data_IF_706318773665
#
_entry.id   IF_706318773665
#
_cell.length_a   1.000
_cell.length_b   1.000
_cell.length_c   1.000
_cell.angle_alpha   90.00
_cell.angle_beta   90.00
_cell.angle_gamma   90.00
#
_symmetry.space_group_name_H-M   'P 1'
#
loop_
_entity.id
_entity.type
_entity.pdbx_description
1 polymer ?
#
# COMPACT_ATOMS: atom_id res chain seq x y z
N UNK A 1 7.63 9.27 -11.23
CA UNK A 1 7.52 8.77 -10.07
C UNK A 1 6.33 7.22 -10.48
N UNK A 2 6.48 6.06 -9.87
CA UNK A 2 5.71 5.18 -9.66
C UNK A 2 4.73 5.98 -8.99
N UNK A 3 3.18 4.79 -9.27
CA UNK A 3 2.08 5.46 -9.03
C UNK A 3 1.37 4.75 -7.78
N UNK A 4 1.92 3.38 -7.32
CA UNK A 4 1.57 2.38 -6.05
C UNK A 4 3.34 2.01 -5.96
N UNK A 5 3.39 1.68 -4.78
CA UNK A 5 4.50 1.41 -3.74
C UNK A 5 4.22 0.46 -3.27
N UNK A 6 4.33 -0.55 -2.93
CA UNK A 6 3.92 -1.72 -1.81
C UNK A 6 4.95 -1.88 -0.81
N UNK A 7 5.03 -1.84 0.45
CA UNK A 7 6.01 -1.52 1.09
C UNK A 7 5.80 -3.14 1.77
N UNK A 8 6.56 -3.93 1.09
CA UNK A 8 6.36 -5.15 1.64
C UNK A 8 5.13 -6.18 0.84
N UNK A 9 5.04 -7.39 0.50
CA UNK A 9 4.02 -8.24 -0.19
C UNK A 9 4.33 -9.71 0.29
N UNK A 10 3.34 -9.57 1.22
CA UNK A 10 2.81 -11.00 1.93
C UNK A 10 1.36 -10.90 1.14
N UNK A 11 0.82 -12.00 1.47
CA UNK A 11 -0.52 -12.79 0.90
C UNK A 11 -1.23 -11.63 0.77
N UNK A 12 -1.50 -10.38 1.78
CA UNK A 12 -2.78 -9.38 1.58
C UNK A 12 -1.86 -8.42 0.26
N UNK A 13 -0.69 -8.29 0.76
CA UNK A 13 0.02 -7.28 -0.21
C UNK A 13 -0.16 -7.88 -2.19
N UNK A 14 0.06 -9.04 -2.33
CA UNK A 14 -0.04 -9.62 -3.56
C UNK A 14 -1.24 -9.97 -4.07
N UNK A 15 -2.53 -10.01 -2.90
CA UNK A 15 -4.18 -9.71 -3.14
C UNK A 15 -4.28 -8.57 -3.83
N UNK A 16 -4.35 -7.70 -2.89
CA UNK A 16 -4.55 -6.18 -3.19
C UNK A 16 -3.34 -6.02 -4.97
N UNK A 17 -2.14 -6.33 -4.94
CA UNK A 17 -1.54 -6.00 -6.28
C UNK A 17 -1.95 -7.27 -8.00
N UNK A 18 -2.77 -8.39 -7.33
CA UNK A 18 -3.52 -8.96 -8.30
C UNK A 18 -4.92 -8.03 -8.71
N UNK A 19 -5.50 -7.67 -7.46
CA UNK A 19 -7.08 -7.06 -7.69
C UNK A 19 -6.37 -5.73 -8.97
N UNK A 20 -5.49 -4.60 -8.37
CA UNK A 20 -5.21 -3.65 -9.19
C UNK A 20 -4.73 -4.11 -10.79
N UNK A 21 -4.10 -4.51 -10.78
CA UNK A 21 -3.44 -5.27 -12.61
C UNK A 21 -4.55 -5.66 -12.55
N UNK A 22 -5.84 -6.72 -11.88
CA UNK A 22 -6.77 -7.05 -13.25
C UNK A 22 -7.85 -6.51 -13.35
N UNK A 23 -8.17 -5.54 -12.70
CA UNK A 23 -8.77 -4.43 -12.71
C UNK A 23 -8.72 -2.88 -13.97
N UNK A 24 -7.19 -2.76 -13.66
CA UNK A 24 -6.84 -2.02 -15.27
C UNK A 24 -6.40 -0.49 -14.20
N UNK A 25 -6.31 -0.66 -13.15
CA UNK A 25 -6.00 0.76 -12.02
C UNK A 25 -5.35 1.32 -12.72
N UNK A 26 -3.84 1.00 -12.94
CA UNK A 26 -2.37 0.94 -13.27
C UNK A 26 -2.06 -0.16 -14.25
N UNK A 27 -0.80 0.11 -14.75
CA UNK A 27 0.08 -0.77 -15.56
C UNK A 27 1.04 -1.72 -14.28
N UNK A 28 1.31 -2.49 -14.27
CA UNK A 28 2.88 -3.35 -13.91
C UNK A 28 3.96 -2.65 -13.74
N UNK A 29 4.04 -1.30 -14.81
CA UNK A 29 5.26 -0.55 -15.05
C UNK A 29 5.20 0.87 -14.03
N UNK A 30 3.74 1.10 -13.50
CA UNK A 30 3.26 2.28 -13.02
C UNK A 30 3.74 1.89 -10.99
N UNK A 31 4.01 0.68 -10.74
CA UNK A 31 4.02 -0.15 -9.19
C UNK A 31 5.60 -0.75 -9.21
N UNK A 32 5.78 -0.30 -8.09
CA UNK A 32 7.41 -0.63 -7.25
C UNK A 32 7.30 -1.40 -6.00
N UNK A 33 7.67 -2.57 -5.82
CA UNK A 33 7.65 -3.77 -4.37
C UNK A 33 8.82 -3.96 -4.14
N UNK A 34 8.62 -3.52 -2.44
CA UNK A 34 9.86 -3.78 -1.65
C UNK A 34 9.05 -5.15 -0.46
N UNK A 35 10.74 -6.33 -0.63
CA UNK A 35 10.18 -7.08 0.09
C UNK A 35 11.16 -7.38 0.96
N UNK A 36 11.30 -8.08 2.33
CA UNK A 36 11.87 -8.40 3.08
C UNK A 36 13.51 -9.45 2.59
N UNK A 37 12.93 -10.29 1.29
CA UNK A 37 14.01 -11.19 0.88
C UNK A 37 14.10 -11.25 -0.65
N UNK A 38 14.85 -11.58 -0.97
CA UNK A 38 14.25 -11.48 -2.98
C UNK A 38 14.13 -12.35 -3.41
N UNK A 39 13.97 -13.89 -2.89
CA UNK A 39 12.54 -14.12 -3.24
C UNK A 39 11.73 -14.31 -3.97
N UNK A 40 10.96 -13.67 -2.77
CA UNK A 40 9.76 -12.88 -2.62
C UNK A 40 10.03 -11.48 -3.61
N UNK A 41 11.04 -10.81 -3.95
CA UNK A 41 11.04 -10.08 -4.85
C UNK A 41 10.76 -10.92 -6.40
N UNK A 42 11.57 -11.38 -6.46
CA UNK A 42 11.88 -12.45 -7.97
C UNK A 42 10.49 -13.30 -7.99
N UNK A 43 9.35 -13.58 -6.90
CA UNK A 43 8.45 -14.24 -7.73
C UNK A 43 7.74 -12.58 -8.05
N UNK A 44 7.24 -12.03 -7.19
CA UNK A 44 6.32 -11.21 -7.76
C UNK A 44 6.55 -10.62 -8.93
N UNK A 45 7.90 -10.00 -9.11
CA UNK A 45 8.33 -9.77 -10.74
C UNK A 45 8.27 -10.86 -11.59
N UNK A 46 8.16 -12.05 -11.22
CA UNK A 46 8.06 -13.28 -12.08
C UNK A 46 6.14 -12.55 -12.38
N UNK A 47 5.50 -13.21 -11.59
CA UNK A 47 4.35 -13.52 -11.16
C UNK A 47 3.76 -11.96 -12.33
N UNK A 48 3.80 -11.05 -11.74
CA UNK A 48 3.50 -9.67 -12.11
C UNK A 48 3.71 -8.41 -13.28
N UNK A 49 5.42 -9.06 -13.05
CA UNK A 49 5.67 -8.27 -14.03
C UNK A 49 6.29 -6.61 -13.69
N UNK A 50 5.70 -6.14 -12.25
CA UNK A 50 6.21 -5.04 -11.46
C UNK A 50 7.65 -4.42 -11.06
N UNK A 51 7.70 -2.87 -10.88
CA UNK A 51 9.34 -2.94 -10.67
C UNK A 51 9.24 -3.67 -8.90
N UNK A 52 10.85 -3.89 -8.44
CA UNK A 52 11.30 -4.35 -7.33
C UNK A 52 12.35 -3.06 -7.01
N UNK A 53 12.17 -2.93 -5.62
CA UNK A 53 13.07 -2.20 -5.11
C UNK A 53 14.13 -2.73 -3.98
N UNK A 54 15.01 -2.10 -3.98
CA UNK A 54 16.44 -2.65 -3.83
C UNK A 54 15.86 -2.39 -1.74
N UNK A 55 15.26 -1.85 -1.38
CA UNK A 55 15.41 -1.41 -0.40
C UNK A 55 13.81 -0.73 0.05
N UNK A 56 12.76 -0.32 1.13
CA UNK A 56 11.81 -0.09 1.17
C UNK A 56 11.76 1.21 1.19
N UNK A 57 12.59 1.76 1.10
CA UNK A 57 12.48 3.66 0.95
C UNK A 57 12.78 4.00 -0.35
N UNK A 58 12.84 3.18 -1.38
CA UNK A 58 12.63 3.21 -2.84
C UNK A 58 11.60 3.20 -2.91
N UNK A 59 10.72 2.06 -2.88
CA UNK A 59 9.20 1.44 -2.72
C UNK A 59 8.35 3.05 -1.99
N UNK A 60 8.75 3.84 -1.01
CA UNK A 60 7.83 4.55 -0.27
C UNK A 60 7.76 6.44 -0.93
N UNK A 61 9.29 6.42 -2.32
CA UNK A 61 8.92 7.77 -2.90
C UNK A 61 7.54 7.25 -4.10
N UNK A 62 6.70 6.54 -4.21
CA UNK A 62 5.65 6.49 -4.76
C UNK A 62 4.58 7.78 -4.74
N UNK A 63 3.67 7.50 -5.65
CA UNK A 63 2.47 8.72 -4.82
C UNK A 63 1.24 7.97 -4.04
N UNK A 64 0.87 7.21 -3.82
CA UNK A 64 0.43 6.06 -2.64
C UNK A 64 1.43 4.55 -2.47
N UNK A 65 1.64 5.09 -0.75
CA UNK A 65 2.41 4.08 -0.12
C UNK A 65 1.60 3.06 0.66
N UNK A 66 1.51 1.10 -0.22
CA UNK A 66 1.06 0.66 0.66
C UNK A 66 2.03 -0.16 1.95
N UNK A 67 1.56 0.08 3.06
CA UNK A 67 2.36 -0.88 4.12
C UNK A 67 1.91 -2.03 4.58
N UNK A 68 2.39 -3.29 3.85
CA UNK A 68 1.99 -4.05 3.61
C UNK A 68 2.70 -5.46 4.47
N UNK A 69 3.46 -4.64 5.47
CA UNK A 69 3.98 -5.76 6.27
C UNK A 69 3.19 -6.33 7.38
N UNK A 70 4.17 -6.93 8.57
CA UNK A 70 3.53 -7.64 9.42
C UNK A 70 3.62 -6.09 10.51
N UNK A 71 2.37 -6.22 11.46
CA UNK A 71 2.22 -5.10 12.67
C UNK A 71 3.38 -5.08 13.28
N UNK A 72 3.64 -5.85 13.93
CA UNK A 72 5.06 -5.83 14.93
C UNK A 72 6.64 -5.33 13.77
N UNK A 73 6.28 -5.13 12.70
CA UNK A 73 7.92 -4.47 12.07
C UNK A 73 7.46 -2.91 11.56
N UNK A 74 6.08 -2.57 11.74
CA UNK A 74 6.37 -1.41 11.47
C UNK A 74 6.54 -0.24 11.78
N UNK A 75 7.41 -0.24 13.26
CA UNK A 75 8.00 0.73 13.49
C UNK A 75 9.08 0.84 12.86
N UNK A 76 10.01 -0.43 12.79
CA UNK A 76 10.92 -0.75 12.12
C UNK A 76 11.16 0.19 10.70
N UNK A 77 10.28 -0.09 9.89
CA UNK A 77 9.46 0.28 8.79
C UNK A 77 9.53 0.94 8.57
N UNK A 78 8.61 1.79 9.41
CA UNK A 78 8.25 3.14 8.81
C UNK A 78 9.59 4.46 9.12
N UNK A 79 10.60 3.54 10.16
CA UNK A 79 11.96 4.68 10.48
C UNK A 79 12.60 4.68 9.05
N UNK A 80 12.48 3.82 7.85
CA UNK A 80 13.36 3.49 6.88
C UNK A 80 12.22 3.98 6.01
N UNK A 81 11.20 4.46 6.02
CA UNK A 81 10.60 5.07 4.73
C UNK A 81 10.12 6.38 5.05
N UNK A 82 9.45 6.61 6.20
CA UNK A 82 9.67 8.11 6.39
C UNK A 82 10.72 9.45 5.50
N UNK A 83 11.94 8.80 6.13
CA UNK A 83 12.72 9.91 5.10
C UNK A 83 12.20 9.99 3.36
N UNK A 84 12.12 9.11 2.95
CA UNK A 84 11.87 8.68 1.30
C UNK A 84 10.42 9.72 0.86
N UNK A 85 9.24 9.83 2.08
CA UNK A 85 7.80 9.56 1.73
C UNK A 85 7.99 11.10 1.39
N UNK A 86 6.84 11.52 -0.09
CA UNK A 86 6.66 12.53 -0.93
C UNK A 86 5.88 13.51 0.19
N UNK A 87 5.87 14.97 0.27
CA UNK A 87 4.89 15.66 0.93
C UNK A 87 3.17 15.20 0.63
N UNK A 88 3.12 14.60 -0.31
CA UNK A 88 1.56 14.70 -1.17
C UNK A 88 1.13 13.19 -1.25
N UNK A 89 2.16 12.38 -0.73
CA UNK A 89 2.36 10.70 -0.54
C UNK A 89 0.77 10.24 0.73
N UNK A 90 -0.19 9.53 -0.36
CA UNK A 90 -1.12 8.94 0.48
C UNK A 90 -0.35 7.80 1.14
N UNK A 91 -0.52 7.28 2.40
CA UNK A 91 0.45 6.74 3.37
C UNK A 91 -1.06 5.35 3.98
N UNK A 92 -1.21 4.67 2.95
CA UNK A 92 -2.26 3.31 3.33
C UNK A 92 -1.71 2.16 4.20
N UNK A 93 -2.02 2.38 5.16
CA UNK A 93 -2.06 1.20 6.44
C UNK A 93 -3.05 -0.08 6.48
N UNK A 94 -2.74 -0.86 6.32
CA UNK A 94 -3.58 -2.31 6.24
C UNK A 94 -3.15 -3.15 7.70
N UNK A 95 -2.89 -2.63 8.29
CA UNK A 95 -1.85 -3.35 9.68
C UNK A 95 -3.41 -2.85 10.97
N UNK A 96 -4.06 -4.32 11.27
CA UNK A 96 -4.87 -3.84 13.03
C UNK A 96 -4.27 -2.92 13.92
N UNK A 97 -4.80 -2.23 14.77
CA UNK A 97 -4.85 -1.84 15.98
C UNK A 97 -3.42 -0.29 15.76
N UNK A 98 -3.39 -0.09 14.60
CA UNK A 98 -1.90 0.96 14.46
C UNK A 98 -3.47 2.31 13.84
N UNK A 99 -3.48 3.40 14.99
CA UNK A 99 -4.34 4.23 14.46
C UNK A 99 -3.89 5.54 13.82
N UNK A 100 -4.96 5.84 13.05
CA UNK A 100 -4.45 7.48 12.21
C UNK A 100 -3.71 8.19 12.86
N UNK A 101 -3.66 8.75 14.30
CA UNK A 101 -2.53 9.38 15.22
C UNK A 101 -1.09 8.81 14.92
N UNK A 102 -1.53 7.96 15.21
CA UNK A 102 -0.05 6.81 15.19
C UNK A 102 0.88 7.05 14.26
N UNK A 103 -0.34 6.82 13.14
CA UNK A 103 0.30 6.41 11.48
C UNK A 103 1.09 8.13 11.04
N UNK A 104 0.08 9.41 11.44
CA UNK A 104 0.13 10.34 11.08
C UNK A 104 1.83 11.20 11.86
N UNK A 105 2.04 10.47 13.47
CA UNK A 105 2.68 10.96 14.33
C UNK A 105 4.27 10.05 13.74
N UNK A 106 4.29 8.71 13.29
CA UNK A 106 5.29 8.13 13.06
C UNK A 106 6.04 8.36 11.82
N UNK A 107 5.13 8.59 10.62
CA UNK A 107 5.58 8.50 9.49
C UNK A 107 5.33 9.47 8.91
N UNK A 108 5.49 11.26 9.72
CA UNK A 108 5.38 12.81 9.36
C UNK A 108 4.00 12.70 8.28
N UNK A 109 3.47 11.77 7.59
CA UNK A 109 3.00 12.22 6.02
C UNK A 109 1.03 12.51 6.02
N UNK A 110 1.22 13.92 5.47
CA UNK A 110 -0.17 14.58 5.66
C UNK A 110 -1.68 13.22 5.74
N UNK A 111 -1.29 12.78 4.49
CA UNK A 111 -2.30 11.70 3.42
C UNK A 111 -2.20 10.42 4.74
N UNK A 112 -3.46 10.39 5.40
CA UNK A 112 -3.25 8.49 6.40
C UNK A 112 -4.55 8.05 5.70
N UNK A 113 -4.68 6.74 5.23
CA UNK A 113 -5.39 5.88 5.11
C UNK A 113 -5.46 4.83 6.11
N UNK A 114 -6.25 4.22 6.95
CA UNK A 114 -6.56 2.69 7.40
C UNK A 114 -7.55 1.74 6.53
N UNK A 115 -6.92 0.59 6.18
CA UNK A 115 -7.58 -0.23 5.42
C UNK A 115 -7.86 -1.56 6.54
N UNK A 116 -8.85 -2.19 6.39
CA UNK A 116 -9.43 -3.43 7.09
C UNK A 116 -9.25 -4.20 6.19
N UNK A 117 -9.31 -4.83 5.37
CA UNK A 117 -9.75 -5.88 4.53
C UNK A 117 -9.77 -6.89 5.02
N UNK A 118 -10.84 -8.35 4.30
CA UNK A 118 -10.83 -9.51 4.93
C UNK A 118 -10.48 -10.28 3.77
N UNK A 119 -10.82 -11.66 4.18
CA UNK A 119 -10.01 -12.52 3.44
C UNK A 119 -10.31 -12.84 2.10
N UNK A 120 -11.69 -12.97 1.69
CA UNK A 120 -12.00 -12.64 0.23
C UNK A 120 -11.34 -11.97 -0.70
N UNK A 121 -10.37 -10.72 -0.38
CA UNK A 121 -9.96 -10.05 -1.03
C UNK A 121 -8.89 -10.43 -2.06
N UNK A 122 -8.58 -11.84 -1.75
CA UNK A 122 -7.46 -12.73 -2.67
C UNK A 122 -8.17 -13.20 -3.81
N UNK A 123 -9.29 -13.17 -4.05
CA UNK A 123 -10.26 -13.57 -4.76
C UNK A 123 -11.39 -12.06 -6.13
N UNK A 124 -11.23 -10.85 -5.22
CA UNK A 124 -11.55 -9.79 -5.85
C UNK A 124 -13.18 -9.25 -5.16
N UNK A 125 -13.56 -10.70 -4.25
CA UNK A 125 -14.71 -10.37 -3.52
C UNK A 125 -15.04 -9.89 -2.42
N UNK A 126 -13.87 -9.04 -1.49
CA UNK A 126 -13.08 -8.63 -0.21
C UNK A 126 -14.48 -7.59 0.14
N UNK A 127 -14.55 -6.96 0.86
CA UNK A 127 -15.55 -6.37 2.05
C UNK A 127 -13.75 -5.30 2.58
N UNK A 128 -13.71 -4.06 2.54
CA UNK A 128 -12.54 -2.97 3.34
C UNK A 128 -13.51 -2.22 3.39
N UNK A 129 -13.33 -2.25 5.20
CA UNK A 129 -13.61 -0.86 5.70
C UNK A 129 -12.40 0.08 5.55
N UNK A 130 -12.88 1.63 5.07
CA UNK A 130 -12.07 2.49 4.97
C UNK A 130 -11.97 3.91 6.08
N UNK A 131 -10.79 4.25 6.34
CA UNK A 131 -10.85 5.16 7.73
C UNK A 131 -9.99 6.35 6.89
N UNK A 132 -10.40 7.54 6.97
CA UNK A 132 -9.33 8.33 6.14
C UNK A 132 -9.01 9.27 7.60
N UNK A 133 -7.82 9.78 7.59
CA UNK A 133 -7.57 11.07 8.42
C UNK A 133 -7.70 12.03 7.43
N UNK A 134 -7.30 13.43 8.52
CA UNK A 134 -7.77 14.92 8.33
C UNK A 134 -7.39 15.68 6.60
N UNK A 135 -6.07 15.07 6.35
CA UNK A 135 -5.15 15.32 5.36
C UNK A 135 -5.90 15.27 3.59
N UNK A 136 -6.42 14.58 3.27
CA UNK A 136 -7.12 13.63 2.10
C UNK A 136 -8.36 14.89 2.05
N UNK A 137 -8.29 15.08 0.13
CA UNK A 137 -9.07 16.03 -0.26
C UNK A 137 -9.98 14.54 -1.27
N UNK A 138 -11.16 15.61 -2.15
CA UNK A 138 -12.16 14.53 -2.35
C UNK A 138 -11.65 13.84 -3.08
N UNK A 139 -10.13 14.23 -4.39
CA UNK A 139 -9.74 13.66 -5.42
C UNK A 139 -8.98 12.63 -4.81
N UNK A 140 -8.00 12.87 -3.16
CA UNK A 140 -7.24 11.64 -2.54
C UNK A 140 -8.42 10.27 -2.22
N UNK A 141 -9.57 11.02 -1.86
CA UNK A 141 -10.56 10.16 -1.51
C UNK A 141 -10.99 8.87 -2.50
N UNK A 142 -11.28 9.66 -3.77
CA UNK A 142 -11.39 9.02 -5.02
C UNK A 142 -10.25 7.63 -5.32
N UNK A 143 -9.19 8.43 -5.09
CA UNK A 143 -7.78 7.68 -5.43
C UNK A 143 -7.93 5.89 -4.68
N UNK A 144 -7.95 6.24 -3.36
CA UNK A 144 -8.45 5.78 -2.63
C UNK A 144 -9.21 4.60 -2.92
N UNK A 145 -10.64 4.86 -3.20
CA UNK A 145 -11.51 4.33 -3.00
C UNK A 145 -11.09 3.14 -4.18
N UNK A 146 -11.06 4.07 -5.42
CA UNK A 146 -10.68 2.92 -6.75
C UNK A 146 -9.51 1.88 -6.34
N UNK A 147 -8.65 2.05 -5.67
CA UNK A 147 -7.85 1.02 -5.34
C UNK A 147 -8.88 0.27 -4.47
N UNK A 148 -9.27 0.50 -3.78
CA UNK A 148 -10.12 -0.54 -2.53
C UNK A 148 -10.89 -1.47 -3.47
N UNK A 149 -11.70 -0.85 -4.31
CA UNK A 149 -12.74 -1.45 -5.26
C UNK A 149 -11.82 -2.70 -6.23
N UNK A 150 -10.39 -2.09 -6.63
CA UNK A 150 -9.73 -3.00 -7.46
C UNK A 150 -10.03 -4.30 -6.60
N UNK A 151 -9.92 -4.28 -5.71
CA UNK A 151 -9.83 -6.08 -5.27
C UNK A 151 -10.83 -5.96 -4.62
N UNK A 152 -12.23 -5.71 -3.97
CA UNK A 152 -12.90 -5.56 -3.38
C UNK A 152 -14.34 -4.56 -3.00
N UNK A 153 -15.31 -4.67 -2.09
CA UNK A 153 -15.72 -3.57 -1.61
C UNK A 153 -15.22 -2.79 -0.88
N UNK A 154 -15.44 -0.98 -0.41
CA UNK A 154 -14.89 -0.21 0.22
C UNK A 154 -16.13 0.19 0.86
N UNK A 155 -16.01 0.69 2.18
CA UNK A 155 -16.77 1.48 3.08
C UNK A 155 -16.21 2.05 4.36
#
# INVERSE_FOLDING_TARGET
>A
MHKIGFVGCGNMGRAMLSGVLSAGLCESGDIIVSARTQKTLDAVHEEFGVNVASNNGDAAKAEMVILAVKPQMYESVIAEVAPSLSSEAIVVSIAPGKTLSWLAEKTGAKKIVRLMPNTPAAIGCGMTSVAYGDGLDEADKARVMAFVQSFGEGE
#
